data_IF_951431494831
#
_entry.id   IF_951431494831
#
_cell.length_a   1.000
_cell.length_b   1.000
_cell.length_c   1.000
_cell.angle_alpha   90.00
_cell.angle_beta   90.00
_cell.angle_gamma   90.00
#
_symmetry.space_group_name_H-M   'P 1'
#
loop_
_entity.id
_entity.type
_entity.pdbx_description
1 polymer ?
#
# COMPACT_ATOMS: atom_id res chain seq x y z
N UNK A 1 -5.04 12.63 -2.29
CA UNK A 1 -3.65 12.48 -1.75
C UNK A 1 -3.81 11.19 -0.73
N UNK A 2 -2.50 10.30 -0.93
CA UNK A 2 -2.50 9.44 0.46
C UNK A 2 -1.62 10.03 1.29
N UNK A 3 -1.91 9.85 2.40
CA UNK A 3 -1.03 10.43 4.20
C UNK A 3 -0.57 9.13 4.85
N UNK A 4 0.85 8.89 5.25
CA UNK A 4 0.91 7.87 6.12
C UNK A 4 0.43 8.37 7.79
N UNK A 5 -0.25 7.16 8.17
CA UNK A 5 -0.15 7.14 10.23
C UNK A 5 1.18 6.83 10.77
N UNK A 6 1.88 7.72 10.97
CA UNK A 6 2.90 6.90 11.65
C UNK A 6 3.12 8.37 13.02
N UNK A 7 2.65 7.64 14.41
CA UNK A 7 2.93 8.39 15.04
C UNK A 7 2.53 10.07 15.54
N UNK A 8 2.96 10.45 14.44
CA UNK A 8 3.10 11.94 15.00
C UNK A 8 2.99 13.28 13.90
N UNK A 9 3.15 12.92 12.51
CA UNK A 9 3.50 13.63 11.35
C UNK A 9 2.64 12.91 10.39
N UNK A 10 1.91 13.21 9.71
CA UNK A 10 1.22 13.17 8.35
C UNK A 10 2.18 13.42 7.31
N UNK A 11 2.93 12.11 6.64
CA UNK A 11 3.76 12.54 5.52
C UNK A 11 2.66 12.19 4.40
N UNK A 12 2.83 13.38 3.12
CA UNK A 12 2.33 12.79 1.73
C UNK A 12 3.20 11.54 0.96
N UNK A 13 2.39 10.40 1.15
CA UNK A 13 2.93 9.43 0.41
C UNK A 13 2.83 9.18 -0.92
N UNK A 14 2.02 9.54 -1.98
CA UNK A 14 0.95 9.96 -3.17
C UNK A 14 0.36 10.83 -3.12
N UNK A 15 0.29 11.10 -4.33
CA UNK A 15 -1.00 11.95 -5.05
C UNK A 15 -1.65 11.12 -6.37
N UNK A 16 -3.09 10.86 -5.79
CA UNK A 16 -3.72 10.50 -7.09
C UNK A 16 -4.56 11.08 -8.12
N UNK A 17 -5.06 10.91 -9.65
CA UNK A 17 -5.22 11.14 -10.24
C UNK A 17 -6.80 11.22 -10.66
N UNK A 18 -7.22 11.34 -11.81
CA UNK A 18 -8.44 10.71 -12.26
C UNK A 18 -8.18 9.63 -12.76
N UNK A 19 -8.97 8.48 -12.94
CA UNK A 19 -8.61 6.90 -12.92
C UNK A 19 -7.83 6.19 -11.98
N UNK A 20 -7.19 6.69 -10.58
CA UNK A 20 -6.36 6.19 -10.13
C UNK A 20 -7.89 5.47 -8.99
N UNK A 21 -6.96 4.12 -8.30
CA UNK A 21 -7.51 3.69 -7.34
C UNK A 21 -7.01 3.78 -6.09
N UNK A 22 -7.57 3.36 -4.52
CA UNK A 22 -6.79 3.18 -3.44
C UNK A 22 -8.04 1.98 -2.57
N UNK A 23 -7.53 1.70 -1.89
CA UNK A 23 -7.90 1.06 -0.44
C UNK A 23 -7.94 -0.39 -0.49
N UNK A 24 -7.24 -1.10 -2.04
CA UNK A 24 -7.15 -2.13 -2.24
C UNK A 24 -6.20 -3.08 -1.42
N UNK A 25 -5.22 -2.12 -0.80
CA UNK A 25 -3.94 -2.92 -0.20
C UNK A 25 -4.75 -3.31 1.17
N UNK A 26 -5.55 -3.40 1.65
CA UNK A 26 -5.91 -3.56 2.98
C UNK A 26 -7.67 -4.58 2.25
N UNK A 27 -7.60 -4.72 1.55
CA UNK A 27 -8.50 -6.09 0.62
C UNK A 27 -7.80 -7.24 0.19
N UNK A 28 -6.61 -7.39 -0.35
CA UNK A 28 -5.93 -8.12 -1.05
C UNK A 28 -4.77 -8.60 -0.20
N UNK A 29 -4.41 -7.86 1.25
CA UNK A 29 -3.06 -8.30 1.96
C UNK A 29 -3.97 -8.86 3.71
N UNK A 30 -5.06 -8.61 3.67
CA UNK A 30 -5.85 -8.76 4.84
C UNK A 30 -5.30 -8.05 5.93
N UNK A 31 -4.21 -6.90 5.61
CA UNK A 31 -3.71 -6.06 6.58
C UNK A 31 -4.57 -4.81 7.04
N UNK A 32 -4.82 -3.93 8.19
CA UNK A 32 -5.31 -2.76 8.46
C UNK A 32 -5.17 -1.99 7.52
N UNK A 33 -6.08 -0.71 7.10
CA UNK A 33 -5.49 0.30 6.43
C UNK A 33 -4.52 1.13 6.76
N UNK A 34 -3.11 1.15 5.68
CA UNK A 34 -1.70 1.51 6.33
C UNK A 34 -1.54 3.15 5.86
N UNK A 35 -2.77 4.01 5.45
CA UNK A 35 -2.64 5.51 4.84
C UNK A 35 -4.00 5.81 5.25
N UNK A 36 -3.98 7.32 5.28
CA UNK A 36 -5.59 8.10 5.04
C UNK A 36 -5.41 8.55 3.22
N UNK A 37 -6.62 8.64 2.85
CA UNK A 37 -7.06 9.37 1.58
C UNK A 37 -7.77 10.63 2.07
N UNK A 38 -7.00 11.99 1.66
CA UNK A 38 -7.73 13.07 1.37
C UNK A 38 -7.90 13.28 0.05
N UNK A 39 -8.81 14.56 -0.04
CA UNK A 39 -9.42 14.62 -1.24
C UNK A 39 -8.92 16.60 -0.95
N UNK A 40 -8.09 16.37 -1.75
CA UNK A 40 -7.10 17.87 -2.07
C UNK A 40 -7.91 19.29 -3.23
N UNK A 41 -9.27 18.30 -3.55
CA UNK A 41 -10.11 19.32 -4.34
C UNK A 41 -11.11 18.66 -4.79
N UNK A 42 -12.23 19.29 -4.89
CA UNK A 42 -13.51 18.69 -5.01
C UNK A 42 -13.45 17.39 -6.16
N UNK A 43 -13.90 16.18 -5.09
CA UNK A 43 -13.79 14.53 -5.72
C UNK A 43 -14.44 14.30 -5.72
N UNK A 44 -15.07 13.63 -6.97
CA UNK A 44 -15.84 12.00 -6.96
C UNK A 44 -15.20 11.00 -6.49
N UNK A 45 -15.84 10.05 -6.24
CA UNK A 45 -15.59 8.38 -6.63
C UNK A 45 -16.44 7.78 -6.26
N UNK A 46 -16.04 6.87 -7.18
CA UNK A 46 -16.96 5.48 -7.40
C UNK A 46 -16.56 4.50 -6.14
N UNK A 47 -17.46 3.98 -5.39
CA UNK A 47 -17.09 3.19 -4.37
C UNK A 47 -17.29 1.31 -4.68
N UNK A 48 -16.36 0.60 -4.69
CA UNK A 48 -16.63 -0.57 -4.73
C UNK A 48 -16.25 -0.96 -3.38
N UNK A 49 -17.39 -2.02 -2.54
CA UNK A 49 -17.54 -2.63 -1.58
C UNK A 49 -16.70 -3.61 -1.21
N UNK A 50 -16.46 -4.17 -0.20
CA UNK A 50 -15.37 -5.49 0.00
C UNK A 50 -15.91 -7.04 -0.73
N UNK A 51 -17.39 -6.84 -0.81
CA UNK A 51 -17.80 -8.27 -1.14
C UNK A 51 -18.00 -8.14 -2.45
N UNK A 52 -18.06 -7.23 -3.54
CA UNK A 52 -18.27 -6.83 -4.29
C UNK A 52 -16.88 -6.90 -5.30
N UNK A 53 -15.63 -6.34 -4.89
CA UNK A 53 -14.33 -6.44 -5.24
C UNK A 53 -13.52 -7.86 -4.89
N UNK A 54 -14.12 -9.10 -3.92
CA UNK A 54 -13.66 -9.73 -3.81
C UNK A 54 -14.38 -10.74 -4.70
N UNK A 55 -15.61 -10.65 -4.76
CA UNK A 55 -16.18 -11.37 -6.49
C UNK A 55 -15.53 -11.47 -7.65
N UNK A 56 -15.24 -9.62 -7.39
CA UNK A 56 -14.98 -9.27 -9.17
C UNK A 56 -13.12 -10.17 -9.31
N UNK A 57 -12.34 -9.88 -8.22
CA UNK A 57 -11.05 -10.70 -8.37
C UNK A 57 -10.86 -12.14 -8.22
N UNK A 58 -11.99 -12.90 -7.58
CA UNK A 58 -12.09 -14.00 -7.84
C UNK A 58 -12.44 -14.61 -9.32
N UNK A 59 -13.15 -13.93 -9.71
CA UNK A 59 -13.47 -14.28 -11.09
C UNK A 59 -12.75 -13.82 -12.39
N UNK A 60 -11.32 -12.79 -11.93
CA UNK A 60 -10.91 -12.25 -13.09
C UNK A 60 -9.41 -12.12 -12.30
N UNK A 61 -8.67 -13.44 -12.31
CA UNK A 61 -7.19 -13.81 -11.69
C UNK A 61 -6.05 -13.04 -12.91
N UNK A 62 -6.20 -11.95 -13.68
CA UNK A 62 -5.56 -10.83 -14.41
C UNK A 62 -5.73 -9.66 -13.45
N UNK A 63 -7.06 -9.58 -13.44
CA UNK A 63 -7.34 -8.10 -12.14
C UNK A 63 -6.04 -8.20 -11.22
N UNK A 64 -6.53 -9.16 -10.39
CA UNK A 64 -6.24 -9.93 -9.11
C UNK A 64 -4.50 -9.37 -9.19
N UNK A 65 -3.73 -9.88 -10.82
CA UNK A 65 -2.26 -10.11 -11.10
C UNK A 65 -2.08 -8.10 -11.18
N UNK A 66 -2.72 -7.54 -11.66
CA UNK A 66 -3.09 -6.30 -12.18
C UNK A 66 -2.37 -5.08 -10.71
N UNK A 67 -3.65 -5.74 -9.71
CA UNK A 67 -3.57 -5.10 -8.21
C UNK A 67 -2.30 -5.23 -7.68
N UNK A 68 -2.42 -6.63 -7.13
CA UNK A 68 -1.07 -6.68 -6.93
C UNK A 68 0.31 -6.26 -7.57
N UNK A 69 0.78 -6.02 -8.77
CA UNK A 69 1.73 -4.89 -9.38
C UNK A 69 1.39 -4.14 -9.07
N UNK A 70 0.62 -2.86 -9.15
CA UNK A 70 0.13 -1.94 -8.41
C UNK A 70 0.91 -2.00 -7.17
N UNK A 71 0.42 -2.15 -6.40
CA UNK A 71 0.46 -2.69 -4.92
C UNK A 71 2.23 -2.49 -4.81
N UNK A 72 2.64 -3.53 -5.45
CA UNK A 72 4.13 -3.88 -5.04
C UNK A 72 4.69 -2.55 -5.87
N UNK A 73 4.44 -1.74 -6.55
CA UNK A 73 4.82 -0.49 -7.35
C UNK A 73 4.90 0.51 -6.30
N UNK A 74 3.85 0.69 -5.63
CA UNK A 74 3.40 1.56 -4.66
C UNK A 74 4.42 1.45 -3.18
N UNK A 75 4.60 -0.09 -2.79
CA UNK A 75 5.25 -0.56 -1.77
C UNK A 75 6.74 -0.14 -2.02
N UNK A 76 7.18 -0.53 -3.07
CA UNK A 76 8.73 -0.37 -3.54
C UNK A 76 9.15 0.96 -3.26
N UNK A 77 8.10 1.78 -3.94
CA UNK A 77 8.48 3.61 -3.96
C UNK A 77 8.68 4.11 -2.43
N UNK A 78 7.68 3.86 -1.48
CA UNK A 78 8.15 3.85 -0.48
C UNK A 78 8.74 3.37 0.36
N UNK A 79 9.23 2.52 -0.28
CA UNK A 79 10.26 2.21 0.60
C UNK A 79 11.76 2.71 0.09
N UNK A 80 11.40 3.08 -1.15
CA UNK A 80 12.52 4.31 -1.56
C UNK A 80 12.55 5.59 -1.09
N UNK A 81 11.12 6.26 -0.76
CA UNK A 81 10.98 7.05 -0.29
C UNK A 81 11.68 7.47 0.99
N UNK A 82 11.62 6.52 2.11
CA UNK A 82 11.99 6.28 3.42
C UNK A 82 13.24 6.26 3.31
N UNK A 83 13.93 5.25 2.45
CA UNK A 83 15.56 5.72 1.81
C UNK A 83 16.09 6.61 1.78
N UNK A 84 15.65 7.71 1.01
CA UNK A 84 15.59 8.74 0.47
C UNK A 84 15.21 9.77 1.98
N UNK A 85 15.31 9.67 2.78
CA UNK A 85 14.72 11.01 3.78
C UNK A 85 15.36 10.81 4.79
N UNK A 86 15.48 11.73 5.50
CA UNK A 86 16.79 12.11 6.66
C UNK A 86 16.61 10.76 7.50
N UNK A 87 18.26 10.36 8.39
CA UNK A 87 17.70 9.08 9.00
C UNK A 87 17.27 9.07 10.48
N UNK A 88 16.71 10.08 11.04
CA UNK A 88 15.65 10.22 12.00
C UNK A 88 14.15 9.34 11.29
N UNK A 89 13.73 9.81 10.29
CA UNK A 89 12.87 9.41 9.54
C UNK A 89 12.68 7.95 9.08
N UNK A 90 14.02 7.51 9.39
CA UNK A 90 14.17 5.72 9.05
C UNK A 90 13.93 4.87 10.55
N UNK A 91 13.15 5.57 11.13
CA UNK A 91 12.79 4.68 12.51
C UNK A 91 12.13 3.09 11.74
N UNK A 92 12.16 2.58 12.47
CA UNK A 92 11.18 0.98 12.32
C UNK A 92 11.56 0.58 10.39
N UNK A 93 12.57 1.10 9.79
CA UNK A 93 12.93 0.65 8.90
C UNK A 93 13.75 -0.49 8.43
N UNK A 94 14.07 -0.77 9.40
CA UNK A 94 15.38 -2.27 9.27
C UNK A 94 14.13 -3.28 9.97
N UNK A 95 13.86 -3.20 10.68
CA UNK A 95 12.18 -3.92 10.73
C UNK A 95 11.64 -4.00 9.99
N UNK A 96 10.96 -3.29 9.33
CA UNK A 96 10.41 -3.62 8.06
C UNK A 96 10.84 -4.31 7.18
N UNK A 97 12.26 -4.14 6.58
CA UNK A 97 12.96 -4.80 5.69
C UNK A 97 13.27 -6.47 6.05
N UNK A 98 13.38 -6.36 7.50
CA UNK A 98 13.74 -7.51 8.20
C UNK A 98 12.50 -8.48 7.80
N UNK A 99 11.16 -7.69 7.97
CA UNK A 99 9.52 -8.55 7.67
C UNK A 99 9.53 -8.59 5.93
N UNK A 100 10.60 -8.08 5.19
CA UNK A 100 10.24 -7.96 3.95
C UNK A 100 11.23 -9.47 2.79
N UNK A 101 12.62 -9.32 3.99
CA UNK A 101 13.34 -10.21 3.78
C UNK A 101 13.05 -11.50 4.46
N UNK A 102 12.22 -11.58 5.46
CA UNK A 102 11.88 -12.67 5.76
C UNK A 102 12.00 -13.90 4.71
N UNK A 103 13.37 -14.40 4.51
CA UNK A 103 13.25 -15.56 3.64
C UNK A 103 12.98 -16.80 4.62
N UNK A 104 12.31 -17.21 4.69
CA UNK A 104 12.00 -18.31 5.70
C UNK A 104 12.51 -19.44 5.33
N UNK A 105 13.82 -19.45 6.12
CA UNK A 105 14.47 -21.05 5.42
C UNK A 105 13.80 -22.00 6.48
N UNK A 106 13.24 -22.75 4.97
CA UNK A 106 12.72 -24.00 5.15
C UNK A 106 14.55 -24.76 4.03
N UNK A 107 14.71 -25.39 4.56
CA UNK A 107 15.47 -26.68 4.72
C UNK A 107 17.15 -26.74 4.83
N UNK A 108 16.96 -27.01 6.16
CA UNK A 108 18.76 -27.52 7.02
C UNK A 108 18.29 -28.38 7.92
N UNK A 109 17.23 -29.52 7.54
CA UNK A 109 17.92 -31.04 7.66
C UNK A 109 16.94 -32.03 7.13
#
# INVERSE_FOLDING_TARGET
MLASRDGKDEKLIAKLNSGSYFGESALVSGEPRNATAVADIKTEVFVLLKDDFSAIVEKNPQLKNRIRGTMAVRTSQRTLDLLNSPPEARKGFFAKLSKLFSFKSKDAR
#
